data_IF_958829665173
#
_entry.id   IF_958829665173
#
_cell.length_a   1.000
_cell.length_b   1.000
_cell.length_c   1.000
_cell.angle_alpha   90.00
_cell.angle_beta   90.00
_cell.angle_gamma   90.00
#
_symmetry.space_group_name_H-M   'P 1'
#
loop_
_entity.id
_entity.type
_entity.pdbx_description
1 polymer ?
#
# COMPACT_ATOMS: atom_id res chain seq x y z
N UNK A 1 -6.85 -9.03 23.60
CA UNK A 1 -6.67 -7.54 22.45
C UNK A 1 -6.45 -7.85 21.26
N UNK A 2 -7.25 -7.56 20.74
CA UNK A 2 -7.58 -7.45 19.14
C UNK A 2 -7.86 -5.89 19.04
N UNK A 3 -6.99 -5.33 19.20
CA UNK A 3 -7.37 -3.66 18.88
C UNK A 3 -8.13 -3.90 17.06
N UNK A 4 -9.04 -3.91 17.10
CA UNK A 4 -9.69 -3.68 16.03
C UNK A 4 -9.21 -2.62 14.64
N UNK A 5 -9.72 -3.44 13.35
CA UNK A 5 -9.22 -1.94 12.56
C UNK A 5 -9.10 -0.68 12.73
N UNK A 6 -8.46 -0.17 12.87
CA UNK A 6 -8.74 1.64 13.48
C UNK A 6 -8.37 2.41 12.42
N UNK A 7 -8.83 3.28 12.12
CA UNK A 7 -8.31 5.03 11.46
C UNK A 7 -7.03 4.75 11.33
N UNK A 8 -6.02 4.18 12.11
CA UNK A 8 -4.50 4.39 11.86
C UNK A 8 -4.07 3.60 10.54
N UNK A 9 -4.18 2.28 10.84
CA UNK A 9 -4.11 0.96 10.12
C UNK A 9 -4.60 1.21 8.75
N UNK A 10 -6.17 1.59 8.38
CA UNK A 10 -6.42 1.81 7.47
C UNK A 10 -5.61 2.42 6.52
N UNK A 11 -5.32 3.77 7.18
CA UNK A 11 -4.72 4.82 6.45
C UNK A 11 -3.22 4.55 6.53
N UNK A 12 -2.36 3.50 6.69
CA UNK A 12 -1.14 2.93 7.06
C UNK A 12 -1.02 2.66 4.99
N UNK A 13 0.64 2.04 4.49
CA UNK A 13 0.96 1.66 3.91
C UNK A 13 1.24 0.05 4.38
N UNK A 14 0.41 -0.95 3.65
CA UNK A 14 1.09 -2.65 4.17
C UNK A 14 1.94 -2.91 2.65
N UNK A 15 1.85 -2.15 1.93
CA UNK A 15 2.50 -2.94 0.52
C UNK A 15 4.18 -2.70 0.79
N UNK A 16 4.67 -2.43 1.40
CA UNK A 16 6.36 -2.49 1.26
C UNK A 16 6.67 -3.58 0.55
N UNK A 17 8.01 -3.73 -0.47
CA UNK A 17 8.31 -4.68 -1.32
C UNK A 17 8.95 -5.64 0.00
N UNK A 18 8.81 -6.68 -0.11
CA UNK A 18 9.33 -7.85 1.03
C UNK A 18 10.25 -9.06 -0.07
N UNK A 19 11.42 -9.00 -0.01
CA UNK A 19 12.31 -9.84 -0.41
C UNK A 19 11.40 -10.99 0.09
N UNK A 20 11.81 -12.66 -0.57
CA UNK A 20 11.51 -13.83 -0.45
C UNK A 20 11.44 -14.07 1.33
N UNK A 21 12.58 -13.78 1.57
CA UNK A 21 13.16 -14.11 3.35
C UNK A 21 11.87 -13.65 4.22
N UNK A 22 12.25 -11.98 4.02
CA UNK A 22 10.86 -11.43 4.66
C UNK A 22 9.46 -12.04 4.54
N UNK A 23 9.17 -12.43 3.46
CA UNK A 23 7.67 -12.64 3.31
C UNK A 23 7.30 -14.15 3.58
N UNK A 24 8.63 -14.92 3.77
CA UNK A 24 8.30 -16.14 4.73
C UNK A 24 8.52 -15.74 6.00
N UNK A 25 9.08 -14.98 6.85
CA UNK A 25 9.01 -14.42 8.08
C UNK A 25 7.53 -13.55 8.26
N UNK A 26 7.41 -12.99 7.53
CA UNK A 26 5.62 -12.43 8.03
C UNK A 26 4.74 -13.53 7.90
N UNK A 27 4.95 -14.64 6.82
CA UNK A 27 4.10 -15.53 6.53
C UNK A 27 3.83 -16.36 7.81
N UNK A 28 4.82 -16.61 8.38
CA UNK A 28 5.33 -17.43 9.88
C UNK A 28 4.99 -17.08 10.92
N UNK A 29 5.19 -15.98 11.06
CA UNK A 29 4.77 -14.94 12.41
C UNK A 29 3.28 -14.63 12.19
N UNK A 30 2.41 -14.96 10.99
CA UNK A 30 1.12 -14.70 10.70
C UNK A 30 0.39 -16.20 11.08
N UNK A 31 1.21 -17.43 10.58
CA UNK A 31 0.52 -18.28 11.15
C UNK A 31 0.43 -18.50 12.33
N UNK A 32 1.89 -18.34 13.36
CA UNK A 32 1.88 -18.07 14.60
C UNK A 32 0.58 -17.49 15.43
N UNK A 33 0.33 -16.12 15.19
CA UNK A 33 -0.23 -15.59 15.62
C UNK A 33 -1.67 -15.88 15.52
N UNK A 34 -2.26 -16.36 14.00
CA UNK A 34 -3.53 -16.92 13.43
C UNK A 34 -3.64 -18.17 15.02
N UNK A 35 -2.90 -19.01 14.81
CA UNK A 35 -2.86 -20.32 15.53
C UNK A 35 -3.48 -20.22 17.41
N UNK A 36 -2.66 -18.94 17.91
CA UNK A 36 -2.97 -18.31 19.04
C UNK A 36 -4.39 -18.17 19.23
N UNK A 37 -4.89 -16.91 18.35
CA UNK A 37 -6.20 -16.37 18.24
C UNK A 37 -7.16 -17.65 18.09
N UNK A 38 -7.15 -18.53 17.63
CA UNK A 38 -7.83 -19.80 17.28
C UNK A 38 -8.34 -20.59 18.91
N UNK A 39 -6.97 -20.49 19.59
CA UNK A 39 -6.91 -21.16 20.81
C UNK A 39 -7.17 -20.35 21.88
N UNK A 40 -7.16 -19.23 21.52
CA UNK A 40 -7.97 -17.90 22.16
C UNK A 40 -9.58 -17.62 22.11
N UNK A 41 -10.28 -18.45 20.82
CA UNK A 41 -11.39 -17.96 20.64
C UNK A 41 -11.54 -16.97 19.67
N UNK A 42 -10.56 -15.76 19.87
CA UNK A 42 -10.36 -14.45 19.00
C UNK A 42 -10.40 -14.89 17.57
N UNK A 43 -10.58 -13.58 16.69
CA UNK A 43 -10.53 -13.60 15.30
C UNK A 43 -9.23 -12.98 15.17
N UNK A 44 -7.90 -13.14 14.29
CA UNK A 44 -6.94 -12.38 13.62
C UNK A 44 -6.92 -11.96 12.29
N UNK A 45 -8.35 -10.64 11.81
CA UNK A 45 -8.08 -10.63 10.70
C UNK A 45 -6.81 -9.84 10.28
N UNK A 46 -5.77 -9.31 10.98
CA UNK A 46 -4.77 -8.81 10.03
C UNK A 46 -4.27 -9.80 9.69
N UNK A 47 -4.04 -11.06 10.20
CA UNK A 47 -3.44 -12.38 10.00
C UNK A 47 -3.65 -12.47 8.11
N UNK A 48 -4.84 -12.34 7.98
CA UNK A 48 -5.28 -12.84 6.85
C UNK A 48 -4.56 -11.50 5.78
N UNK A 49 -4.66 -10.15 6.05
CA UNK A 49 -4.12 -9.14 5.03
C UNK A 49 -2.65 -9.58 5.00
N UNK A 50 -2.23 -9.50 6.31
CA UNK A 50 -0.40 -10.10 6.05
C UNK A 50 -0.07 -11.51 5.40
N UNK A 51 -0.95 -12.59 5.46
CA UNK A 51 -1.07 -14.10 5.18
C UNK A 51 -0.95 -13.71 3.39
N UNK A 52 -1.99 -12.65 3.02
CA UNK A 52 -2.05 -12.30 1.62
C UNK A 52 -0.71 -11.35 0.94
N UNK A 53 -0.53 -10.63 1.94
CA UNK A 53 0.47 -9.86 1.35
C UNK A 53 2.01 -10.85 1.32
N UNK A 54 2.30 -11.66 2.37
CA UNK A 54 3.26 -12.43 1.96
C UNK A 54 3.20 -13.65 0.95
N UNK A 55 2.05 -13.81 0.72
CA UNK A 55 1.85 -14.65 -0.12
C UNK A 55 2.09 -14.27 -1.53
N UNK A 56 1.79 -12.57 -1.83
CA UNK A 56 1.68 -12.10 -3.19
C UNK A 56 3.23 -12.04 -3.34
N UNK A 57 4.33 -11.59 -2.66
CA UNK A 57 5.30 -11.54 -2.85
C UNK A 57 6.22 -12.91 -2.67
N UNK A 58 5.71 -13.73 -2.36
CA UNK A 58 6.18 -15.31 -2.60
C UNK A 58 5.95 -15.46 -4.29
N UNK A 59 4.84 -14.96 -5.15
CA UNK A 59 4.15 -15.67 -6.16
C UNK A 59 3.42 -17.02 -5.73
N UNK A 60 2.64 -16.81 -4.75
CA UNK A 60 1.96 -18.23 -4.67
C UNK A 60 0.28 -17.21 -4.55
N UNK A 61 -0.12 -16.25 -4.61
CA UNK A 61 -1.43 -15.77 -4.75
C UNK A 61 -2.09 -16.16 -6.32
N UNK A 62 -3.45 -17.27 -5.90
CA UNK A 62 -3.85 -17.48 -7.16
C UNK A 62 -4.75 -16.66 -7.84
N UNK A 63 -4.93 -16.42 -8.83
CA UNK A 63 -6.03 -15.60 -9.68
C UNK A 63 -6.73 -15.21 -9.04
N UNK A 64 -8.09 -16.29 -8.53
CA UNK A 64 -9.23 -15.80 -7.67
C UNK A 64 -8.87 -15.80 -6.35
N UNK A 65 -7.47 -15.79 -5.46
CA UNK A 65 -7.50 -15.74 -3.71
C UNK A 65 -8.45 -14.33 -3.62
N UNK A 66 -7.84 -13.50 -4.31
CA UNK A 66 -8.16 -12.01 -3.71
C UNK A 66 -9.41 -11.88 -3.93
N UNK A 67 -10.54 -11.95 -4.88
CA UNK A 67 -11.97 -11.86 -4.87
C UNK A 67 -12.66 -13.01 -3.81
N UNK A 68 -11.84 -13.86 -3.75
CA UNK A 68 -12.63 -14.81 -2.90
C UNK A 68 -12.53 -14.47 -1.50
N UNK A 69 -11.37 -14.00 -1.26
CA UNK A 69 -10.89 -13.45 0.08
C UNK A 69 -11.74 -11.89 0.40
N UNK A 70 -12.38 -11.07 -0.65
CA UNK A 70 -13.20 -10.38 -0.60
C UNK A 70 -14.68 -10.29 0.30
N UNK A 71 -15.34 -11.45 -0.74
CA UNK A 71 -16.36 -12.03 -0.75
C UNK A 71 -16.73 -12.25 0.68
N UNK A 72 -15.88 -12.88 1.02
CA UNK A 72 -15.97 -13.82 2.75
C UNK A 72 -15.41 -13.00 3.48
N UNK A 73 -14.88 -11.51 3.77
CA UNK A 73 -15.39 -10.88 4.81
C UNK A 73 -16.52 -10.25 5.11
N UNK A 74 -17.19 -10.50 5.75
CA UNK A 74 -18.40 -9.60 6.25
C UNK A 74 -18.44 -8.57 6.77
N UNK A 75 -17.05 -8.02 7.47
CA UNK A 75 -17.04 -6.84 7.61
C UNK A 75 -16.73 -5.34 6.88
N UNK A 76 -17.42 -4.59 6.91
CA UNK A 76 -16.51 -3.47 5.77
C UNK A 76 -15.23 -3.03 5.94
N UNK A 77 -14.95 -2.36 7.10
CA UNK A 77 -13.34 -2.74 7.80
C UNK A 77 -12.27 -3.24 6.97
N UNK A 78 -12.81 -4.69 7.22
CA UNK A 78 -12.09 -5.48 6.91
C UNK A 78 -11.95 -5.38 5.40
N UNK A 79 -12.74 -5.38 4.49
CA UNK A 79 -12.85 -5.64 3.13
C UNK A 79 -12.07 -4.25 2.75
N UNK A 80 -12.36 -3.08 3.41
CA UNK A 80 -11.72 -1.78 2.76
C UNK A 80 -10.20 -1.74 3.43
N UNK A 81 -9.39 -2.75 4.40
CA UNK A 81 -7.91 -3.22 4.50
C UNK A 81 -7.26 -3.72 3.18
N UNK A 82 -8.18 -5.07 2.80
CA UNK A 82 -8.06 -5.53 2.08
C UNK A 82 -7.87 -4.89 0.13
N UNK A 83 -8.98 -4.47 0.06
CA UNK A 83 -8.95 -3.57 -0.75
C UNK A 83 -7.68 -2.49 -0.94
N UNK A 84 -7.44 -1.53 -0.32
CA UNK A 84 -6.46 -0.81 -0.07
C UNK A 84 -4.76 -1.77 0.25
N UNK A 85 -4.51 -2.60 0.59
CA UNK A 85 -3.54 -3.24 0.90
C UNK A 85 -3.20 -4.06 -0.46
N UNK A 86 -4.39 -4.38 -1.43
CA UNK A 86 -3.57 -5.07 -2.74
C UNK A 86 -3.61 -3.94 -3.78
N UNK A 87 -4.66 -3.21 -3.68
CA UNK A 87 -4.01 -1.45 -4.56
C UNK A 87 -2.84 -0.98 -4.04
N UNK A 88 -2.11 -0.76 -3.02
CA UNK A 88 -1.07 -0.82 -2.57
C UNK A 88 0.21 -1.62 -3.04
N UNK A 89 -0.08 -2.83 -3.32
CA UNK A 89 0.62 -4.12 -3.98
C UNK A 89 0.90 -3.56 -5.04
N UNK A 90 -0.35 -3.61 -5.59
CA UNK A 90 -0.35 -3.33 -6.84
C UNK A 90 0.69 -1.91 -8.01
N UNK A 91 0.64 -0.81 -6.58
CA UNK A 91 1.01 0.45 -6.96
C UNK A 91 2.33 -0.08 -6.78
N UNK A 92 2.86 -0.63 -5.82
CA UNK A 92 4.21 -1.21 -5.82
C UNK A 92 4.85 -1.65 -7.06
N UNK A 93 4.22 -2.24 -7.37
CA UNK A 93 4.52 -2.95 -8.90
C UNK A 93 4.21 -1.78 -9.73
N UNK A 94 3.89 -0.67 -9.68
CA UNK A 94 3.45 0.62 -10.79
C UNK A 94 2.31 -0.21 -12.25
N UNK A 95 1.62 -1.14 -11.54
CA UNK A 95 0.45 -1.70 -12.14
C UNK A 95 -0.89 -0.82 -12.22
N UNK A 96 -1.42 -0.50 -13.92
CA UNK A 96 -2.38 0.62 -13.85
C UNK A 96 -3.92 0.11 -13.22
N UNK A 97 -4.05 -0.83 -12.82
CA UNK A 97 -5.24 -1.20 -12.47
C UNK A 97 -5.32 -1.04 -10.90
N UNK A 98 -4.37 -0.84 -10.29
CA UNK A 98 -3.64 -0.35 -8.34
C UNK A 98 -5.07 0.67 -8.49
N UNK A 99 -5.34 1.65 -8.91
CA UNK A 99 -6.52 2.82 -8.81
C UNK A 99 -7.66 2.28 -8.28
N UNK A 100 -8.23 1.47 -9.09
CA UNK A 100 -9.33 0.93 -9.20
C UNK A 100 -9.83 0.34 -7.99
N UNK A 101 -8.41 -0.30 -7.34
CA UNK A 101 -8.76 -1.12 -5.87
C UNK A 101 -8.40 0.09 -4.47
N UNK A 102 -7.67 0.74 -4.91
CA UNK A 102 -7.51 1.96 -3.97
C UNK A 102 -8.55 3.01 -3.61
N UNK A 103 -9.39 2.92 -4.66
CA UNK A 103 -10.37 4.12 -5.12
C UNK A 103 -11.66 3.54 -3.97
N UNK A 104 -11.97 1.97 -4.40
CA UNK A 104 -12.70 1.01 -3.76
C UNK A 104 -12.17 0.87 -2.29
N UNK A 105 -11.26 0.71 -1.75
CA UNK A 105 -11.19 0.53 -0.32
C UNK A 105 -11.03 2.21 0.28
N UNK A 106 -10.87 3.35 -0.55
CA UNK A 106 -11.50 4.53 0.34
C UNK A 106 -12.58 4.56 0.47
N UNK A 107 -13.54 4.06 -0.51
CA UNK A 107 -14.83 4.54 -0.72
C UNK A 107 -15.36 3.57 0.72
N UNK A 108 -14.80 2.31 0.69
CA UNK A 108 -15.20 1.35 2.25
C UNK A 108 -14.73 2.17 3.19
N UNK A 109 -13.20 2.60 3.50
CA UNK A 109 -12.89 2.86 4.32
C UNK A 109 -13.30 4.24 5.29
N UNK A 110 -14.25 4.99 4.10
CA UNK A 110 -14.37 6.96 4.41
C UNK A 110 -15.12 7.03 6.24
N UNK A 111 -16.22 5.69 6.16
CA UNK A 111 -16.44 5.99 7.70
C UNK A 111 -15.95 5.72 8.81
N UNK A 112 -14.86 5.11 8.57
CA UNK A 112 -14.01 4.87 9.32
C UNK A 112 -12.73 5.38 10.09
N UNK A 113 -12.03 6.24 8.59
CA UNK A 113 -11.49 6.98 8.62
C UNK A 113 -11.17 8.39 10.04
N UNK A 114 -10.58 9.04 10.71
CA UNK A 114 -10.66 10.15 11.27
C UNK A 114 -10.41 11.36 9.97
N UNK A 115 -10.60 12.53 10.16
CA UNK A 115 -10.40 13.16 8.76
C UNK A 115 -8.84 13.35 8.76
N UNK A 116 -8.15 13.56 9.98
CA UNK A 116 -6.27 13.51 9.63
C UNK A 116 -6.25 12.53 8.96
N UNK A 117 -6.60 11.14 9.12
CA UNK A 117 -6.08 9.77 8.27
C UNK A 117 -6.60 9.92 6.93
N UNK A 118 -7.97 10.43 6.98
CA UNK A 118 -8.53 10.10 5.41
C UNK A 118 -8.37 11.26 4.47
N UNK A 119 -7.72 12.58 5.27
CA UNK A 119 -6.77 13.20 4.00
C UNK A 119 -5.46 12.67 3.86
N UNK A 120 -4.74 12.43 4.49
CA UNK A 120 -3.39 11.70 5.06
C UNK A 120 -3.75 10.29 3.65
N UNK A 121 -4.43 9.56 3.18
CA UNK A 121 -5.11 8.58 2.52
C UNK A 121 -5.18 9.53 1.06
N UNK A 122 -6.11 10.64 0.56
CA UNK A 122 -6.82 11.37 -0.50
C UNK A 122 -5.01 12.34 -1.10
N UNK A 123 -4.43 12.60 0.07
CA UNK A 123 -3.19 13.26 -0.28
C UNK A 123 -2.45 12.27 -0.79
N UNK A 124 -2.01 11.61 -0.39
CA UNK A 124 -1.56 10.02 -1.11
C UNK A 124 -1.58 9.93 -2.48
N UNK A 125 -2.92 9.10 -2.46
CA UNK A 125 -3.39 9.21 -3.13
C UNK A 125 -3.20 10.20 -4.56
N UNK A 126 -3.70 11.10 -4.49
CA UNK A 126 -3.32 12.34 -5.57
C UNK A 126 -1.94 12.45 -5.85
N UNK A 127 -1.26 12.39 -4.63
CA UNK A 127 0.68 12.52 -5.25
C UNK A 127 0.55 11.35 -6.47
N UNK A 128 0.50 10.39 -5.86
CA UNK A 128 0.25 8.91 -6.37
C UNK A 128 0.38 8.77 -8.08
N UNK A 129 -0.47 9.48 -8.09
CA UNK A 129 -1.62 9.39 -9.62
C UNK A 129 -0.64 10.14 -10.94
N UNK A 130 0.05 10.66 -10.52
CA UNK A 130 1.37 11.56 -11.22
C UNK A 130 2.15 10.22 -12.03
N UNK A 131 2.09 8.73 -11.24
CA UNK A 131 3.23 7.79 -11.60
C UNK A 131 3.00 7.19 -13.24
N UNK A 132 4.04 7.06 -14.01
CA UNK A 132 3.44 6.19 -14.98
C UNK A 132 3.01 4.65 -14.44
N UNK A 133 2.15 4.40 -15.25
CA UNK A 133 1.56 2.71 -14.89
C UNK A 133 1.77 2.41 -16.02
N UNK A 134 1.78 0.42 -15.71
CA UNK A 134 1.86 -0.01 -16.58
C UNK A 134 1.01 -1.31 -16.47
N UNK A 135 0.79 -2.13 -17.93
CA UNK A 135 0.01 -3.66 -17.64
C UNK A 135 0.63 -4.53 -17.06
N UNK A 136 1.89 -4.58 -17.17
CA UNK A 136 3.02 -5.38 -17.08
C UNK A 136 3.60 -5.07 -15.40
N UNK A 137 3.84 -5.86 -14.60
CA UNK A 137 4.69 -5.67 -13.26
C UNK A 137 5.69 -5.17 -13.55
N UNK A 138 6.37 -3.84 -12.77
CA UNK A 138 7.66 -3.13 -12.89
C UNK A 138 8.39 -3.57 -11.76
N UNK A 139 9.48 -3.16 -11.32
CA UNK A 139 10.47 -3.17 -10.69
C UNK A 139 9.85 -2.59 -8.91
N UNK A 140 9.39 -3.20 -7.92
CA UNK A 140 8.84 -3.41 -7.01
C UNK A 140 8.82 -2.00 -6.35
N UNK A 141 9.00 -0.87 -5.69
CA UNK A 141 8.97 0.33 -5.09
C UNK A 141 8.53 0.46 -3.65
N UNK A 142 9.10 0.74 -2.80
CA UNK A 142 8.34 0.96 -1.51
C UNK A 142 7.77 2.45 -1.46
N UNK A 143 7.07 3.24 -0.52
CA UNK A 143 5.97 4.34 -0.48
C UNK A 143 6.78 5.62 -0.48
N UNK A 144 8.38 5.74 -0.05
CA UNK A 144 9.14 6.72 -0.08
C UNK A 144 9.65 6.99 -1.00
N UNK A 145 10.01 5.81 -1.88
CA UNK A 145 10.74 5.54 -3.42
C UNK A 145 9.68 5.88 -4.33
N UNK A 146 8.15 5.23 -4.07
CA UNK A 146 7.07 5.99 -5.33
C UNK A 146 6.49 7.31 -5.02
N UNK A 147 6.64 8.32 -3.75
CA UNK A 147 7.02 9.53 -3.62
C UNK A 147 7.52 10.51 -3.99
N UNK A 148 8.62 10.33 -3.88
CA UNK A 148 9.91 10.82 -3.63
C UNK A 148 9.88 11.08 -5.81
N UNK A 149 9.75 9.77 -6.87
CA UNK A 149 9.51 9.89 -8.15
C UNK A 149 8.09 10.60 -8.27
N UNK A 150 7.02 10.69 -7.87
CA UNK A 150 5.57 11.36 -8.33
C UNK A 150 5.85 12.81 -7.86
N UNK A 151 6.86 13.53 -6.83
CA UNK A 151 7.23 14.84 -6.78
C UNK A 151 8.01 15.11 -7.26
N UNK A 152 9.31 14.02 -8.23
CA UNK A 152 9.91 14.66 -9.20
C UNK A 152 9.22 15.27 -10.25
N UNK A 153 8.20 13.94 -10.70
CA UNK A 153 7.33 14.39 -11.96
C UNK A 153 6.54 14.99 -11.90
N UNK A 154 6.11 15.66 -10.81
CA UNK A 154 5.50 16.96 -10.78
C UNK A 154 5.84 17.98 -11.10
N UNK A 155 7.33 18.17 -10.45
CA UNK A 155 8.25 19.29 -10.26
C UNK A 155 8.37 19.69 -12.44
N UNK A 156 8.73 18.55 -12.41
CA UNK A 156 8.99 17.99 -14.44
C UNK A 156 7.81 19.00 -14.85
N UNK A 157 6.32 18.55 -14.91
CA UNK A 157 5.43 18.54 -15.65
C UNK A 157 5.19 20.10 -15.29
N UNK A 158 5.71 20.95 -13.95
CA UNK A 158 5.41 22.10 -13.67
C UNK A 158 6.66 23.19 -14.11
N UNK A 159 7.40 22.75 -15.39
CA UNK A 159 8.31 23.60 -16.01
C UNK A 159 9.44 24.24 -14.83
N UNK A 160 9.35 23.35 -13.61
CA UNK A 160 10.26 24.11 -12.38
C UNK A 160 11.67 23.43 -13.07
N UNK A 161 12.93 24.70 -13.01
CA UNK A 161 14.37 24.42 -13.14
C UNK A 161 14.46 23.86 -11.93
N UNK A 162 15.41 22.83 -11.92
CA UNK A 162 16.62 22.32 -11.02
C UNK A 162 17.05 23.44 -10.32
N UNK A 163 17.30 23.80 -9.11
CA UNK A 163 17.86 24.72 -8.77
C UNK A 163 19.36 24.67 -9.06
N UNK A 164 19.84 25.27 -10.20
CA UNK A 164 21.63 25.07 -10.51
C UNK A 164 22.26 25.32 -9.06
N UNK A 165 23.14 24.79 -8.40
CA UNK A 165 23.96 24.87 -7.60
C UNK A 165 24.70 26.29 -8.14
N UNK A 166 24.94 27.30 -7.70
CA UNK A 166 25.98 27.84 -7.71
C UNK A 166 27.21 27.81 -8.41
N UNK A 167 26.95 28.24 -10.02
CA UNK A 167 28.73 28.25 -10.27
C UNK A 167 29.01 30.25 -10.00
N UNK A 168 30.07 30.20 -8.76
CA UNK A 168 30.32 31.73 -8.30
C UNK A 168 31.16 32.23 -9.59
N UNK A 169 30.41 33.00 -9.87
CA UNK A 169 30.57 33.84 -10.85
C UNK A 169 31.53 34.74 -9.93
N UNK A 170 32.86 35.23 -10.02
CA UNK A 170 33.63 36.88 -9.90
C UNK A 170 34.59 36.18 -10.56
N UNK A 171 35.53 37.77 -10.90
CA UNK A 171 35.60 38.57 -11.98
C UNK A 171 36.75 38.64 -12.09
N UNK A 172 37.32 38.47 -13.65
CA UNK A 172 38.85 39.15 -13.55
C UNK A 172 39.22 40.32 -13.02
N UNK A 173 40.45 40.77 -12.43
CA UNK A 173 41.25 41.49 -12.80
C UNK A 173 42.86 40.99 -12.79
#
# INVERSE_FOLDING_TARGET
MDKGINSTVLAQWHASPLDRSQAQVLLRETHQKRKEAILTGEQCWFCQTNEFIANYWLGKVANNSFEWLVRTHSEQRQRALLLLSYGQLLLSCKLNFAFEYLDQGLIQAADFLSPTDYFRVINRHELLSILPLFTDARTAADLPMLENEAKILSRLKQGQPRLTGNFGSTPRR
#
